data_IF_308530830145
#
_entry.id   IF_308530830145
#
_cell.length_a   1.000
_cell.length_b   1.000
_cell.length_c   1.000
_cell.angle_alpha   90.00
_cell.angle_beta   90.00
_cell.angle_gamma   90.00
#
_symmetry.space_group_name_H-M   'P 1'
#
loop_
_entity.id
_entity.type
_entity.pdbx_description
1 polymer ?
#
# COMPACT_ATOMS: atom_id res chain seq x y z
N UNK A 1 17.55 -18.02 -15.92
CA UNK A 1 17.88 -17.52 -14.28
C UNK A 1 17.70 -15.66 -14.96
N UNK A 2 16.68 -15.10 -14.55
CA UNK A 2 15.91 -14.50 -15.46
C UNK A 2 16.19 -12.74 -15.23
N UNK A 3 16.74 -12.35 -15.74
CA UNK A 3 17.10 -10.60 -16.14
C UNK A 3 16.51 -9.30 -15.08
N UNK A 4 14.63 -10.02 -14.81
CA UNK A 4 13.91 -9.49 -14.19
C UNK A 4 14.33 -9.34 -12.82
N UNK A 5 14.76 -10.17 -12.18
CA UNK A 5 14.92 -10.50 -10.23
C UNK A 5 16.63 -9.02 -10.40
N UNK A 6 16.86 -8.87 -11.40
CA UNK A 6 18.17 -8.17 -11.34
C UNK A 6 17.51 -6.27 -11.15
N UNK A 7 16.61 -6.38 -12.13
CA UNK A 7 15.84 -4.89 -12.28
C UNK A 7 14.50 -4.16 -10.72
N UNK A 8 14.31 -5.42 -10.29
CA UNK A 8 13.54 -5.14 -8.88
C UNK A 8 14.41 -4.51 -7.40
N UNK A 9 15.72 -5.29 -8.01
CA UNK A 9 16.90 -5.29 -6.64
C UNK A 9 16.94 -3.40 -7.16
N UNK A 10 16.99 -3.60 -8.53
CA UNK A 10 17.81 -1.96 -8.58
C UNK A 10 17.01 -0.55 -8.07
N UNK A 11 15.82 -0.74 -8.37
CA UNK A 11 14.61 0.43 -8.27
C UNK A 11 14.34 0.58 -6.42
N UNK A 12 14.98 -0.13 -5.66
CA UNK A 12 14.71 0.06 -4.53
C UNK A 12 16.07 0.88 -3.86
N UNK A 13 17.17 0.85 -4.41
CA UNK A 13 18.63 1.19 -4.02
C UNK A 13 18.82 3.04 -4.37
N UNK A 14 17.81 3.97 -4.98
CA UNK A 14 17.85 5.21 -4.41
C UNK A 14 16.71 5.94 -3.37
N UNK A 15 16.20 5.11 -2.28
CA UNK A 15 15.54 5.25 -1.22
C UNK A 15 16.77 5.34 -0.15
N UNK A 16 17.91 5.35 -0.32
CA UNK A 16 18.48 5.16 0.95
C UNK A 16 19.86 6.81 0.81
N UNK A 17 18.49 7.94 1.41
CA UNK A 17 19.26 8.75 1.79
C UNK A 17 18.22 8.72 3.41
N UNK A 18 19.64 7.91 4.47
CA UNK A 18 18.62 7.66 5.46
C UNK A 18 18.25 9.24 6.29
N UNK A 19 16.91 9.61 6.16
CA UNK A 19 16.29 10.36 6.84
C UNK A 19 15.88 9.78 7.99
N UNK A 20 16.72 9.43 9.03
CA UNK A 20 16.21 8.57 10.47
C UNK A 20 14.63 9.57 10.79
N UNK A 21 13.68 8.79 10.77
CA UNK A 21 12.48 9.32 10.98
C UNK A 21 12.38 10.38 12.39
N UNK A 22 11.59 11.59 11.87
CA UNK A 22 11.86 12.12 12.62
C UNK A 22 11.01 11.93 14.21
N UNK A 23 11.43 12.74 15.42
CA UNK A 23 10.95 11.99 16.42
C UNK A 23 8.90 12.14 16.55
N UNK A 24 8.22 13.52 15.83
CA UNK A 24 6.99 13.42 15.41
C UNK A 24 6.89 11.94 14.57
N UNK A 25 7.24 11.55 13.50
CA UNK A 25 7.76 10.42 12.90
C UNK A 25 7.56 9.38 13.43
N UNK A 26 8.50 8.66 14.71
CA UNK A 26 8.50 7.85 15.11
C UNK A 26 7.05 7.89 16.51
N UNK A 27 6.30 8.94 16.92
CA UNK A 27 5.22 8.99 17.61
C UNK A 27 4.29 8.44 17.07
N UNK A 28 4.03 9.02 16.25
CA UNK A 28 3.14 8.68 14.96
C UNK A 28 2.82 7.27 14.69
N UNK A 29 4.13 6.53 14.37
CA UNK A 29 4.05 5.29 14.14
C UNK A 29 3.53 4.09 15.43
N UNK A 30 4.45 4.62 16.91
CA UNK A 30 3.87 4.18 17.95
C UNK A 30 2.44 4.06 18.23
N UNK A 31 1.60 5.22 18.07
CA UNK A 31 0.15 5.45 18.03
C UNK A 31 -0.77 4.63 17.05
N UNK A 32 0.09 4.55 16.24
CA UNK A 32 -0.77 3.47 14.58
C UNK A 32 -0.66 2.04 15.23
N UNK A 33 0.49 1.73 16.21
CA UNK A 33 0.69 0.58 16.19
C UNK A 33 -0.33 -0.18 17.75
N UNK A 34 -0.21 1.53 19.02
CA UNK A 34 -1.29 0.97 19.78
C UNK A 34 -2.72 0.91 19.29
N UNK A 35 -2.91 1.27 18.43
CA UNK A 35 -4.45 1.23 17.40
C UNK A 35 -4.38 -0.07 17.16
N UNK A 36 -3.78 -0.59 16.33
CA UNK A 36 -3.84 -1.86 15.72
C UNK A 36 -3.80 -3.16 16.86
N UNK A 37 -2.59 -2.63 17.49
CA UNK A 37 -3.12 -3.95 19.18
C UNK A 37 -4.50 -4.19 19.65
N UNK A 38 -5.08 -2.50 20.00
CA UNK A 38 -6.28 -2.16 20.54
C UNK A 38 -7.40 -2.88 19.35
N UNK A 39 -7.14 -2.73 18.07
CA UNK A 39 -8.22 -3.02 16.98
C UNK A 39 -8.08 -4.41 16.96
N UNK A 40 -9.59 -4.94 17.24
CA UNK A 40 -9.69 -6.06 17.31
C UNK A 40 -9.93 -6.68 16.05
N UNK A 41 -8.95 -7.80 15.30
CA UNK A 41 -9.36 -7.86 14.14
C UNK A 41 -10.42 -8.89 13.72
N UNK A 42 -11.86 -8.12 13.01
CA UNK A 42 -13.10 -8.77 12.67
C UNK A 42 -12.42 -9.51 11.80
N UNK A 43 -13.00 -10.79 11.45
CA UNK A 43 -12.56 -11.53 10.42
C UNK A 43 -13.89 -11.30 9.51
N UNK A 44 -13.38 -10.38 8.68
CA UNK A 44 -14.60 -9.79 7.57
C UNK A 44 -14.30 -10.83 6.53
N UNK A 45 -15.06 -11.14 5.70
CA UNK A 45 -15.27 -11.85 4.54
C UNK A 45 -14.66 -11.57 3.40
N UNK A 46 -13.46 -11.89 3.07
CA UNK A 46 -12.55 -11.61 2.20
C UNK A 46 -13.77 -11.43 0.84
N UNK A 47 -13.39 -10.54 0.24
CA UNK A 47 -13.79 -9.40 -0.71
C UNK A 47 -13.29 -10.34 -2.34
N UNK A 48 -14.05 -11.53 -2.58
CA UNK A 48 -13.42 -12.12 -3.57
C UNK A 48 -14.32 -11.43 -4.94
N UNK A 49 -12.79 -11.16 -5.91
CA UNK A 49 -13.70 -10.53 -7.14
C UNK A 49 -13.40 -8.24 -6.91
N UNK A 50 -13.57 -8.16 -5.98
CA UNK A 50 -13.64 -6.58 -5.61
C UNK A 50 -12.32 -5.95 -6.32
N UNK A 51 -12.49 -5.25 -6.82
CA UNK A 51 -11.31 -4.43 -7.41
C UNK A 51 -10.55 -2.86 -6.12
N UNK A 52 -9.61 -4.59 -5.88
CA UNK A 52 -8.59 -4.13 -4.39
C UNK A 52 -8.12 -2.47 -4.83
N UNK A 53 -8.04 -1.97 -3.52
CA UNK A 53 -7.89 -0.49 -3.70
C UNK A 53 -9.41 0.13 -3.17
N UNK A 54 -8.67 1.68 -3.55
CA UNK A 54 -9.68 2.90 -3.22
C UNK A 54 -10.88 3.06 -4.31
N UNK A 55 -12.22 3.37 -3.74
CA UNK A 55 -13.32 3.45 -4.33
C UNK A 55 -13.53 4.33 -6.00
N UNK A 56 -13.17 3.24 -6.85
CA UNK A 56 -12.85 3.94 -8.43
C UNK A 56 -13.97 5.27 -8.51
N UNK A 57 -15.33 5.29 -7.79
CA UNK A 57 -16.09 6.65 -8.20
C UNK A 57 -15.57 7.79 -7.12
N UNK A 58 -15.08 7.42 -6.26
CA UNK A 58 -14.24 8.51 -5.29
C UNK A 58 -13.27 9.23 -5.99
N UNK A 59 -11.68 8.30 -6.38
CA UNK A 59 -10.68 8.38 -7.21
C UNK A 59 -10.35 8.66 -8.84
N UNK A 60 -11.53 8.51 -9.59
CA UNK A 60 -11.84 9.01 -10.73
C UNK A 60 -10.56 7.56 -11.50
N UNK A 61 -10.38 7.02 -10.70
CA UNK A 61 -9.69 5.33 -11.32
C UNK A 61 -10.39 3.98 -11.91
N UNK A 62 -11.28 4.60 -12.81
CA UNK A 62 -11.94 3.84 -13.89
C UNK A 62 -11.26 3.20 -14.61
N UNK A 63 -9.73 3.09 -14.95
CA UNK A 63 -8.74 2.81 -15.77
C UNK A 63 -7.98 1.07 -15.32
N UNK A 64 -8.24 0.33 -15.86
CA UNK A 64 -8.01 -0.90 -15.42
C UNK A 64 -7.33 -0.97 -17.07
N UNK A 65 -5.66 -1.31 -16.83
CA UNK A 65 -5.03 -1.46 -17.96
C UNK A 65 -5.02 -0.77 -19.24
N UNK A 66 -5.58 0.57 -18.85
CA UNK A 66 -5.64 2.02 -19.78
C UNK A 66 -6.90 1.68 -20.34
N UNK A 67 -7.45 1.00 -19.76
CA UNK A 67 -9.19 0.81 -20.92
C UNK A 67 -10.15 1.44 -19.58
N UNK A 68 -11.45 2.34 -19.90
CA UNK A 68 -12.20 2.64 -18.42
C UNK A 68 -13.42 1.38 -18.66
N UNK A 69 -13.25 1.06 -17.43
CA UNK A 69 -14.13 0.10 -16.87
C UNK A 69 -15.35 0.17 -16.39
N UNK A 70 -16.27 1.06 -16.76
CA UNK A 70 -17.81 1.08 -16.09
C UNK A 70 -18.12 -0.45 -15.99
N UNK A 71 -18.92 -1.10 -14.77
CA UNK A 71 -20.16 -2.40 -14.84
C UNK A 71 -18.68 -3.47 -14.25
#
# INVERSE_FOLDING_TARGET
>A
MDKKDKKISTQNATADKQQSLSPAAKRALNEAEERRKHEIKEERPLENGGRGGKDPSRYGDWEIKGRAIDF
#
